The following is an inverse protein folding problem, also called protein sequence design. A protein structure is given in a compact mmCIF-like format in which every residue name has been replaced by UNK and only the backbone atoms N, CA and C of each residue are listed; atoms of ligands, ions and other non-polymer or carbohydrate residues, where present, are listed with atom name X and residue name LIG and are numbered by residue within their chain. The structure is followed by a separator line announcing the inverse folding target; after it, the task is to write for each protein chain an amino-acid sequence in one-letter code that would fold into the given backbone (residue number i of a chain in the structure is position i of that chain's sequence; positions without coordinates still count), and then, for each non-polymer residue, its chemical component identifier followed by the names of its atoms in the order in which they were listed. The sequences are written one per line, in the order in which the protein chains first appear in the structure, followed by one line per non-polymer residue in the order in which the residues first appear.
data_IF_520021320972
#
_entry.id   IF_520021320972
#
_cell.length_a   1.000
_cell.length_b   1.000
_cell.length_c   1.000
_cell.angle_alpha   90.00
_cell.angle_beta   90.00
_cell.angle_gamma   90.00
#
_symmetry.space_group_name_H-M   'P 1'
#
loop_
_entity.id
_entity.type
_entity.pdbx_description
1 polymer ?
#
# COMPACT_ATOMS: atom_id res chain seq x y z
N UNK A 1 65.92 39.88 5.93
CA UNK A 1 65.54 38.48 5.58
C UNK A 1 63.92 38.16 5.19
N UNK A 2 63.32 38.14 5.21
CA UNK A 2 61.82 37.64 5.85
C UNK A 2 61.38 36.57 4.64
N UNK A 3 61.15 35.51 5.99
CA UNK A 3 60.61 33.96 5.43
C UNK A 3 58.90 34.70 5.68
N UNK A 4 57.96 34.66 4.44
CA UNK A 4 57.17 34.50 4.34
C UNK A 4 55.94 33.21 4.75
N UNK A 5 55.40 33.24 5.68
CA UNK A 5 54.32 32.02 6.06
C UNK A 5 53.55 32.21 5.44
N UNK A 6 53.23 30.96 4.00
CA UNK A 6 52.20 30.89 3.72
C UNK A 6 51.22 29.37 4.55
N UNK A 7 49.96 30.83 4.51
CA UNK A 7 48.95 29.42 5.56
C UNK A 7 48.40 29.03 4.36
N UNK A 8 48.08 28.03 4.09
CA UNK A 8 47.47 26.91 3.35
C UNK A 8 46.36 26.65 4.06
N UNK A 9 45.35 27.87 2.80
CA UNK A 9 43.65 27.55 3.29
C UNK A 9 43.28 26.20 2.37
N UNK A 10 42.92 25.33 3.51
CA UNK A 10 42.67 24.22 3.29
C UNK A 10 41.00 24.40 2.39
N UNK A 11 40.63 24.65 0.99
CA UNK A 11 39.20 24.80 0.46
C UNK A 11 38.98 23.79 0.98
N UNK A 12 37.76 23.54 1.57
CA UNK A 12 36.48 22.50 1.62
C UNK A 12 36.07 22.73 0.56
N UNK A 13 36.11 21.54 -0.65
CA UNK A 13 35.35 21.79 -1.62
C UNK A 13 34.28 22.02 -1.83
N UNK A 14 33.28 23.27 -2.34
CA UNK A 14 31.98 23.26 -1.92
C UNK A 14 31.28 22.35 -2.75
N UNK A 15 31.91 21.42 -3.66
CA UNK A 15 31.23 20.48 -4.26
C UNK A 15 30.70 19.67 -3.05
N UNK A 16 31.61 19.23 -2.35
CA UNK A 16 31.26 18.12 -1.36
C UNK A 16 29.58 18.94 -0.48
N UNK A 17 29.67 20.07 -0.38
CA UNK A 17 28.43 20.64 0.41
C UNK A 17 27.51 20.55 -0.65
N UNK A 18 27.28 20.72 -2.06
CA UNK A 18 26.31 20.58 -2.92
C UNK A 18 25.68 19.31 -3.26
N UNK A 19 26.53 18.42 -3.46
CA UNK A 19 26.56 16.94 -2.84
C UNK A 19 25.54 16.29 -1.80
N UNK A 20 25.86 16.95 -0.44
CA UNK A 20 25.25 16.81 0.94
C UNK A 20 23.87 17.29 0.78
N UNK A 21 23.78 18.39 -0.14
CA UNK A 21 22.22 18.85 -0.16
C UNK A 21 22.03 18.73 -1.11
N UNK A 22 22.13 18.31 -1.60
CA UNK A 22 21.16 17.39 -3.08
C UNK A 22 21.23 15.75 -2.44
N UNK A 23 21.61 15.42 -1.33
CA UNK A 23 20.87 13.92 -0.81
C UNK A 23 19.90 14.16 0.25
N UNK A 24 19.01 14.80 -0.21
CA UNK A 24 17.56 15.20 1.08
C UNK A 24 16.30 14.90 -0.51
N UNK A 25 15.68 14.52 -0.16
CA UNK A 25 13.81 13.93 -0.24
C UNK A 25 14.48 13.85 -2.12
N UNK A 26 15.01 12.30 -2.36
CA UNK A 26 13.92 11.92 -2.89
C UNK A 26 12.41 11.85 -2.73
N UNK A 27 11.63 12.61 -2.75
CA UNK A 27 10.37 12.43 -2.47
C UNK A 27 10.15 11.90 -3.80
N UNK A 28 9.87 10.25 -3.36
CA UNK A 28 9.12 9.30 -3.83
C UNK A 28 7.47 9.88 -3.78
N UNK A 29 7.33 10.02 -4.59
CA UNK A 29 5.78 10.75 -4.52
C UNK A 29 4.96 9.55 -4.88
N UNK A 30 4.64 8.52 -4.09
CA UNK A 30 3.81 7.31 -4.37
C UNK A 30 2.34 7.86 -5.06
N UNK A 31 1.89 8.01 -6.76
CA UNK A 31 0.42 8.01 -6.88
C UNK A 31 -0.19 6.57 -6.08
N UNK A 32 -1.50 7.45 -5.50
CA UNK A 32 -2.27 6.81 -4.87
C UNK A 32 -3.52 6.43 -6.23
N UNK A 33 -3.36 6.44 -7.14
CA UNK A 33 -3.92 6.43 -8.16
C UNK A 33 -4.98 4.88 -8.49
N UNK A 34 -5.22 4.58 -7.66
CA UNK A 34 -5.64 3.34 -7.34
C UNK A 34 -7.26 3.38 -6.74
N UNK A 35 -8.38 2.42 -7.12
CA UNK A 35 -9.61 2.13 -6.69
C UNK A 35 -9.04 1.33 -4.79
N UNK A 36 -9.19 2.03 -4.15
CA UNK A 36 -9.65 1.29 -2.59
C UNK A 36 -11.01 0.64 -1.72
N UNK A 37 -11.24 -0.58 -1.60
CA UNK A 37 -12.66 -0.94 -0.59
C UNK A 37 -12.25 -1.63 0.33
N UNK A 38 -13.07 -1.12 1.38
CA UNK A 38 -12.31 -1.37 3.00
C UNK A 38 -14.35 -2.56 3.00
N UNK A 39 -13.53 -3.99 3.10
CA UNK A 39 -14.83 -4.80 3.34
C UNK A 39 -14.76 -4.95 4.96
N UNK A 40 -15.61 -5.46 5.14
CA UNK A 40 -15.91 -5.77 6.73
C UNK A 40 -16.74 -7.18 6.44
N UNK A 41 -16.01 -8.84 6.91
CA UNK A 41 -15.63 -9.79 6.57
C UNK A 41 -15.61 -10.87 7.71
N UNK A 42 -16.43 -11.64 8.49
CA UNK A 42 -16.06 -12.74 9.28
C UNK A 42 -15.15 -13.72 8.97
N UNK A 43 -14.81 -14.11 7.47
CA UNK A 43 -14.42 -15.02 6.54
C UNK A 43 -13.17 -14.97 6.94
N UNK A 44 -12.52 -16.01 6.62
CA UNK A 44 -10.66 -16.21 6.54
C UNK A 44 -10.32 -15.60 5.17
N UNK A 45 -9.04 -14.87 5.24
CA UNK A 45 -8.55 -14.42 3.51
C UNK A 45 -9.07 -15.25 2.48
N UNK A 46 -8.58 -16.68 2.52
CA UNK A 46 -8.62 -17.38 1.33
C UNK A 46 -10.12 -17.79 1.20
N UNK A 47 -11.22 -17.80 1.44
CA UNK A 47 -12.11 -17.77 2.14
C UNK A 47 -13.37 -17.04 1.01
N UNK A 48 -12.87 -15.47 1.98
CA UNK A 48 -13.25 -14.29 1.09
C UNK A 48 -12.74 -13.97 -0.57
N UNK A 49 -11.22 -14.34 -0.39
CA UNK A 49 -10.91 -14.20 -1.94
C UNK A 49 -11.36 -15.22 -3.12
N UNK A 50 -11.88 -16.71 -2.21
CA UNK A 50 -12.64 -17.58 -2.91
C UNK A 50 -13.66 -16.81 -3.59
N UNK A 51 -14.77 -16.28 -2.83
CA UNK A 51 -16.26 -15.69 -2.83
C UNK A 51 -15.41 -14.25 -4.05
N UNK A 52 -15.23 -13.34 -3.80
CA UNK A 52 -14.22 -12.76 -4.86
C UNK A 52 -13.78 -13.07 -6.39
N UNK A 53 -12.91 -13.70 -6.69
CA UNK A 53 -12.81 -14.10 -7.53
C UNK A 53 -14.03 -14.99 -8.22
N UNK A 54 -15.07 -15.84 -7.43
CA UNK A 54 -16.43 -16.11 -8.42
C UNK A 54 -17.02 -14.96 -8.62
N UNK A 55 -17.38 -14.01 -8.02
CA UNK A 55 -17.69 -12.67 -8.28
C UNK A 55 -17.53 -11.86 -9.06
N UNK A 56 -16.35 -11.56 -8.99
CA UNK A 56 -15.69 -10.67 -9.97
C UNK A 56 -14.75 -11.17 -11.53
N UNK A 57 -14.79 -12.25 -11.05
CA UNK A 57 -14.29 -13.60 -12.34
C UNK A 57 -12.89 -13.17 -12.64
N UNK A 58 -12.19 -12.88 -11.57
CA UNK A 58 -10.73 -12.82 -11.18
C UNK A 58 -9.76 -13.97 -10.44
N UNK A 59 -8.70 -14.38 -10.56
CA UNK A 59 -8.14 -15.42 -10.26
C UNK A 59 -7.30 -15.12 -8.96
N UNK A 60 -7.11 -14.26 -8.25
CA UNK A 60 -6.52 -13.95 -7.10
C UNK A 60 -5.66 -14.87 -6.53
N UNK A 61 -4.56 -14.96 -6.28
CA UNK A 61 -3.95 -16.16 -4.96
C UNK A 61 -3.38 -15.82 -4.49
N UNK A 62 -3.01 -16.79 -3.12
CA UNK A 62 -1.76 -15.80 -1.99
C UNK A 62 -0.62 -16.01 -2.92
N UNK A 63 0.59 -14.66 -2.41
CA UNK A 63 1.49 -14.03 -3.24
C UNK A 63 2.20 -13.90 -1.68
N UNK A 64 2.47 -13.18 -0.74
CA UNK A 64 3.21 -12.98 0.57
C UNK A 64 2.43 -12.45 1.76
N UNK A 65 2.97 -12.35 2.79
CA UNK A 65 2.85 -11.71 4.02
C UNK A 65 3.72 -9.89 3.74
N UNK A 66 2.50 -9.12 3.97
CA UNK A 66 3.00 -7.88 3.97
C UNK A 66 3.50 -7.96 5.46
N UNK A 67 4.97 -7.33 5.59
CA UNK A 67 5.26 -7.04 6.98
C UNK A 67 5.24 -5.80 7.38
N UNK A 68 4.39 -5.24 8.51
CA UNK A 68 4.07 -3.78 8.43
C UNK A 68 4.54 -3.02 10.04
N UNK A 69 5.36 -2.82 10.35
CA UNK A 69 5.93 -2.14 11.98
C UNK A 69 4.58 -1.49 12.80
N UNK A 70 4.92 -2.35 13.53
CA UNK A 70 3.87 -2.09 14.93
C UNK A 70 4.72 -0.91 15.44
N UNK A 71 3.94 -0.79 17.05
CA UNK A 71 4.69 -0.47 18.30
C UNK A 71 5.57 -1.15 18.94
N UNK A 72 6.84 -0.75 19.36
CA UNK A 72 7.52 -1.38 20.24
C UNK A 72 8.38 -2.38 19.74
N UNK A 73 8.65 -2.42 18.09
CA UNK A 73 9.72 -3.05 16.95
C UNK A 73 8.66 -4.15 17.10
N UNK A 74 7.42 -4.36 16.98
CA UNK A 74 7.25 -5.66 16.84
C UNK A 74 6.58 -5.10 15.14
N UNK A 75 6.44 -6.54 14.62
CA UNK A 75 6.07 -6.67 13.08
C UNK A 75 4.64 -7.43 13.04
N UNK A 76 3.54 -7.05 12.37
CA UNK A 76 2.18 -7.48 11.56
C UNK A 76 2.49 -8.36 10.25
N UNK A 77 1.92 -9.54 10.15
CA UNK A 77 2.12 -9.74 8.91
C UNK A 77 0.48 -9.70 8.87
N UNK A 78 0.49 -9.18 7.24
CA UNK A 78 -0.99 -9.23 6.43
C UNK A 78 -1.14 -9.71 5.15
N UNK A 79 -1.68 -10.90 5.07
CA UNK A 79 -1.62 -11.90 4.03
C UNK A 79 -2.40 -11.47 2.84
N UNK A 80 -1.53 -11.12 1.48
CA UNK A 80 -2.42 -10.76 0.28
C UNK A 80 -1.97 -11.60 -0.43
N UNK A 81 -2.92 -11.53 -1.24
CA UNK A 81 -3.67 -12.36 -2.18
C UNK A 81 -4.08 -11.35 -3.66
N UNK A 82 -2.78 -11.63 -5.08
CA UNK A 82 -3.09 -11.02 -6.14
C UNK A 82 -3.10 -11.61 -7.24
N UNK A 83 -3.42 -11.22 -8.10
CA UNK A 83 -3.71 -11.30 -9.81
C UNK A 83 -3.78 -9.97 -10.55
N UNK A 84 -2.59 -10.18 -11.57
CA UNK A 84 -2.93 -9.70 -12.62
C UNK A 84 -3.32 -9.80 -14.13
N UNK A 85 -4.25 -8.98 -14.71
CA UNK A 85 -5.25 -9.49 -15.43
C UNK A 85 -4.03 -8.60 -16.33
N UNK A 86 -3.54 -9.28 -17.28
CA UNK A 86 -2.91 -9.01 -18.33
C UNK A 86 -3.47 -8.59 -20.10
N UNK A 87 -4.86 -8.99 -20.00
CA UNK A 87 -5.66 -8.48 -21.01
C UNK A 87 -6.03 -7.19 -20.29
N UNK A 88 -6.74 -6.67 -19.46
CA UNK A 88 -6.99 -5.15 -19.15
C UNK A 88 -6.13 -4.48 -18.47
N UNK A 89 -5.01 -4.91 -18.19
CA UNK A 89 -3.62 -4.39 -17.12
C UNK A 89 -4.06 -4.07 -16.14
N UNK A 90 -4.87 -4.47 -15.36
CA UNK A 90 -5.33 -4.32 -13.91
C UNK A 90 -4.47 -5.43 -13.03
N UNK A 91 -4.38 -4.79 -11.56
CA UNK A 91 -3.71 -5.71 -10.86
C UNK A 91 -5.05 -5.45 -9.24
N UNK A 92 -5.40 -6.80 -9.53
CA UNK A 92 -6.44 -6.77 -8.00
C UNK A 92 -5.42 -6.89 -6.63
N UNK A 93 -5.60 -7.08 -5.44
CA UNK A 93 -4.85 -7.58 -4.45
C UNK A 93 -6.02 -6.94 -3.09
N UNK A 94 -5.93 -7.98 -2.86
CA UNK A 94 -6.84 -8.59 -1.64
C UNK A 94 -5.58 -8.79 -0.32
N UNK A 95 -6.19 -7.55 0.60
CA UNK A 95 -5.16 -7.29 2.11
C UNK A 95 -5.75 -7.48 2.85
N UNK A 96 -5.38 -8.71 3.94
CA UNK A 96 -6.10 -8.61 5.60
C UNK A 96 -5.56 -7.39 6.12
N UNK A 97 -6.68 -7.06 6.34
CA UNK A 97 -5.98 -5.48 7.51
C UNK A 97 -6.46 -6.03 9.24
N UNK A 98 -6.45 -7.01 9.33
CA UNK A 98 -6.37 -7.62 11.09
C UNK A 98 -5.71 -8.38 11.29
N UNK A 99 -4.94 -8.41 12.03
CA UNK A 99 -4.32 -9.81 11.92
C UNK A 99 -4.22 -9.76 13.88
N UNK A 100 -3.25 -10.42 14.69
CA UNK A 100 -2.78 -10.70 16.00
C UNK A 100 -2.25 -9.47 16.62
N UNK A 101 -1.15 -9.51 15.54
CA UNK A 101 -0.16 -8.19 16.35
C UNK A 101 -0.13 -6.99 15.74
N UNK A 102 -1.19 -5.96 14.83
CA UNK A 102 -2.00 -5.35 14.38
C UNK A 102 -2.70 -4.80 13.50
N UNK A 103 -2.94 -3.85 12.93
CA UNK A 103 -3.83 -2.98 11.94
C UNK A 103 -2.96 -2.82 10.52
N UNK A 104 -3.53 -3.48 9.53
CA UNK A 104 -2.39 -2.39 8.52
C UNK A 104 -2.98 -1.11 8.38
N UNK A 105 -4.15 -0.83 8.25
CA UNK A 105 -4.76 0.81 8.38
C UNK A 105 -5.41 0.97 9.72
N UNK A 106 -4.59 1.21 10.80
CA UNK A 106 -4.93 1.54 12.09
C UNK A 106 -6.00 2.61 12.00
N UNK A 107 -6.67 3.32 11.29
CA UNK A 107 -7.51 4.25 10.95
C UNK A 107 -8.74 3.82 10.90
N UNK A 108 -8.54 2.40 10.32
CA UNK A 108 -9.82 1.76 9.85
C UNK A 108 -10.48 0.77 10.62
N UNK A 109 -10.67 0.43 11.85
CA UNK A 109 -11.13 -0.70 12.80
C UNK A 109 -11.80 -1.38 12.38
N UNK A 110 -13.01 -1.29 11.58
CA UNK A 110 -14.10 -1.92 11.29
C UNK A 110 -14.01 -2.23 9.97
N UNK A 111 -12.78 -1.97 9.43
CA UNK A 111 -12.49 -2.99 7.86
C UNK A 111 -11.45 -4.08 8.50
N UNK A 112 -12.22 -5.15 7.81
CA UNK A 112 -11.32 -6.57 8.10
C UNK A 112 -10.13 -6.56 6.73
N UNK A 113 -10.92 -6.30 5.79
CA UNK A 113 -9.89 -6.33 4.65
C UNK A 113 -10.07 -5.27 3.61
N UNK A 114 -8.98 -4.90 2.52
CA UNK A 114 -8.74 -4.17 1.62
C UNK A 114 -8.76 -4.81 0.47
N UNK A 115 -9.65 -4.50 -0.58
CA UNK A 115 -9.35 -4.93 -2.01
C UNK A 115 -8.97 -3.44 -2.84
N UNK A 116 -7.67 -3.39 -3.24
CA UNK A 116 -6.94 -2.89 -4.06
C UNK A 116 -7.01 -3.02 -5.51
N UNK A 117 -7.34 -2.20 -6.39
CA UNK A 117 -7.31 -2.58 -7.63
C UNK A 117 -6.71 -1.44 -8.53
N UNK A 118 -5.55 -1.45 -8.75
CA UNK A 118 -4.90 -1.50 -9.77
C UNK A 118 -5.23 -1.30 -11.33
N UNK A 119 -6.18 0.43 -11.69
CA UNK A 119 -6.35 -0.10 -13.13
C UNK A 119 -6.12 1.24 -14.04
N UNK A 120 -5.87 0.71 -15.16
CA UNK A 120 -5.32 1.84 -16.12
C UNK A 120 -6.62 2.78 -17.17
N UNK A 121 -7.69 1.38 -16.87
CA UNK A 121 -9.07 1.30 -17.78
C UNK A 121 -10.42 2.27 -17.25
N UNK A 122 -9.75 2.89 -15.77
CA UNK A 122 -11.32 3.56 -15.57
C UNK A 122 -12.02 2.93 -15.32
N UNK A 123 -12.03 1.66 -14.09
CA UNK A 123 -13.31 1.18 -13.11
C UNK A 123 -14.83 1.61 -12.69
N UNK A 124 -15.67 1.66 -13.03
CA UNK A 124 -16.53 2.45 -12.17
C UNK A 124 -16.24 1.83 -10.93
N UNK A 125 -15.84 2.32 -9.63
CA UNK A 125 -16.06 1.96 -8.32
C UNK A 125 -17.16 1.69 -7.97
N UNK A 126 -18.68 2.28 -7.91
CA UNK A 126 -20.02 1.73 -8.02
C UNK A 126 -20.52 0.23 -8.22
N UNK A 127 -19.78 0.03 -9.61
CA UNK A 127 -20.14 -1.47 -9.71
C UNK A 127 -19.96 -2.36 -9.42
N UNK A 128 -18.02 -2.24 -9.04
CA UNK A 128 -17.59 -3.13 -7.79
C UNK A 128 -18.05 -3.22 -7.05
N UNK A 129 -18.10 -2.32 -6.17
CA UNK A 129 -19.19 -1.92 -4.73
C UNK A 129 -20.33 -2.78 -4.97
N UNK A 130 -21.19 -2.60 -5.72
CA UNK A 130 -22.46 -3.64 -5.76
C UNK A 130 -22.33 -4.60 -5.28
N UNK A 131 -21.18 -5.30 -6.62
CA UNK A 131 -20.99 -6.58 -6.98
C UNK A 131 -20.59 -7.25 -5.59
N UNK A 132 -19.35 -6.69 -5.03
CA UNK A 132 -19.20 -6.86 -3.51
C UNK A 132 -20.18 -6.99 -2.16
N UNK A 133 -21.09 -6.24 -2.34
CA UNK A 133 -21.91 -6.32 -1.50
C UNK A 133 -23.25 -7.47 -2.02
N UNK A 134 -23.18 -7.71 -3.28
CA UNK A 134 -24.16 -9.37 -3.06
C UNK A 134 -23.35 -10.30 -3.11
N UNK A 135 -22.15 -10.56 -1.83
CA UNK A 135 -21.35 -11.77 -1.93
C UNK A 135 -21.85 -12.07 -0.59
N UNK A 136 -23.31 -13.11 -0.40
CA UNK A 136 -22.97 -13.30 1.29
C UNK A 136 -22.50 -13.03 2.44
N UNK A 137 -21.17 -13.46 2.49
CA UNK A 137 -20.18 -13.27 3.41
C UNK A 137 -19.57 -11.76 3.48
N UNK A 138 -19.59 -10.57 3.19
CA UNK A 138 -19.68 -9.29 2.95
C UNK A 138 -20.82 -8.50 3.59
N UNK A 139 -20.27 -8.18 4.68
CA UNK A 139 -21.51 -7.70 5.93
C UNK A 139 -21.74 -5.94 5.24
N UNK A 140 -20.10 -5.27 4.90
CA UNK A 140 -20.35 -3.69 4.23
C UNK A 140 -19.25 -3.93 3.33
N UNK A 141 -19.29 -2.64 2.70
CA UNK A 141 -17.93 -2.53 1.55
C UNK A 141 -18.26 -1.25 1.55
N UNK A 142 -16.97 -0.02 1.79
CA UNK A 142 -16.61 1.30 1.20
C UNK A 142 -15.70 1.63 0.53
N UNK A 143 -15.67 2.89 -0.36
CA UNK A 143 -15.21 3.43 -0.90
C UNK A 143 -14.57 4.09 -0.06
N UNK A 144 -13.25 4.08 -0.24
CA UNK A 144 -11.71 4.71 0.60
C UNK A 144 -11.00 5.80 -0.31
N UNK A 145 -10.99 6.57 0.25
CA UNK A 145 -9.89 7.51 -0.08
C UNK A 145 -8.11 7.33 0.38
N UNK A 146 -7.55 6.96 -0.58
CA UNK A 146 -6.01 6.44 0.32
C UNK A 146 -5.29 7.54 0.92
N UNK A 147 -5.93 8.82 0.57
CA UNK A 147 -5.05 9.91 0.83
C UNK A 147 -5.26 10.64 1.91
N UNK A 148 -6.43 10.23 2.57
CA UNK A 148 -7.11 10.46 3.69
C UNK A 148 -6.61 9.58 4.81
N UNK A 149 -5.62 8.61 4.95
CA UNK A 149 -4.96 8.21 5.83
C UNK A 149 -3.83 8.40 6.08
N UNK A 150 -3.26 8.23 7.82
CA UNK A 150 -1.98 8.67 7.67
C UNK A 150 -1.17 7.63 7.51
N UNK A 151 -1.57 6.05 7.45
CA UNK A 151 -0.63 5.20 7.14
C UNK A 151 -1.06 4.53 6.27
N UNK A 152 -1.04 5.20 5.08
CA UNK A 152 -1.25 4.72 3.41
C UNK A 152 -0.25 4.67 3.03
N UNK A 153 0.95 4.50 3.35
CA UNK A 153 2.46 4.18 2.61
C UNK A 153 2.19 2.38 2.74
N UNK A 154 1.42 2.56 3.86
CA UNK A 154 1.28 0.91 3.80
C UNK A 154 0.60 0.01 2.55
N UNK A 155 -0.06 1.23 2.31
CA UNK A 155 -0.50 0.16 1.01
C UNK A 155 -0.20 0.09 -0.23
N UNK A 156 0.92 0.84 -0.23
CA UNK A 156 2.01 1.00 -0.99
C UNK A 156 3.34 -0.10 -1.16
N UNK A 157 3.40 -1.23 -2.12
CA UNK A 157 3.95 -3.06 -1.66
C UNK A 157 4.23 -3.33 -3.31
N UNK A 158 5.36 -3.04 -3.54
CA UNK A 158 6.63 -3.77 -4.81
C UNK A 158 5.66 -5.44 -5.28
#
# INVERSE_FOLDING_TARGET
MNYLETRGKCKINTYYLYLSVMMHTLDVSYSYDFLLFGISCHESSHRLCWFLNTKLGVEMEFEREIQVPQKAGRKSGHEMYRFYDEENSITWSLINNRTEHGLLLPEIKQVDYFLKVEDEAFMEADVLKKKMIEIPVVMTCFNLKPTDYKSKDNLIFD
#
